data_IF_989917992026
#
_entry.id   IF_989917992026
#
_cell.length_a   1.000
_cell.length_b   1.000
_cell.length_c   1.000
_cell.angle_alpha   90.00
_cell.angle_beta   90.00
_cell.angle_gamma   90.00
#
_symmetry.space_group_name_H-M   'P 1'
#
loop_
_entity.id
_entity.type
_entity.pdbx_description
1 polymer ?
#
# COMPACT_ATOMS: atom_id res chain seq x y z
N UNK A 1 6.80 1.78 -1.28
CA UNK A 1 6.21 1.87 -2.47
C UNK A 1 4.64 1.35 -1.40
N UNK A 2 3.57 2.00 -1.59
CA UNK A 2 2.22 2.07 -1.03
C UNK A 2 1.25 1.95 -2.28
N UNK A 3 -0.11 1.92 -2.54
CA UNK A 3 -1.36 2.02 -3.10
C UNK A 3 -2.40 2.45 -2.41
N UNK A 4 -3.18 2.69 -2.33
CA UNK A 4 -4.47 3.08 -1.82
C UNK A 4 -5.49 2.15 -2.03
N UNK A 5 -5.55 0.82 -2.07
CA UNK A 5 -7.23 0.79 -1.50
C UNK A 5 -7.95 1.92 -1.60
N UNK A 6 -9.00 1.26 -1.78
CA UNK A 6 -10.16 2.57 -1.86
C UNK A 6 -10.65 2.16 -0.43
N UNK A 7 -10.20 2.70 0.54
CA UNK A 7 -10.40 2.16 2.35
C UNK A 7 -10.63 3.50 2.73
N UNK A 8 -10.64 3.01 4.31
CA UNK A 8 -10.27 4.27 5.42
C UNK A 8 -9.47 4.75 5.54
N UNK A 9 -8.20 4.93 4.44
CA UNK A 9 -7.53 6.12 4.26
C UNK A 9 -8.04 7.11 3.77
N UNK A 10 -8.61 6.30 2.12
CA UNK A 10 -9.47 7.41 1.15
C UNK A 10 -10.54 8.20 2.37
N UNK A 11 -11.30 7.02 2.93
CA UNK A 11 -12.39 7.47 3.81
C UNK A 11 -11.99 8.54 4.73
N UNK A 12 -11.12 8.69 5.71
CA UNK A 12 -10.12 9.54 6.59
C UNK A 12 -9.73 10.80 5.57
N UNK A 13 -8.69 11.01 4.26
CA UNK A 13 -8.32 11.62 3.64
C UNK A 13 -10.37 12.71 2.90
N UNK A 14 -11.38 12.14 3.05
CA UNK A 14 -12.73 12.82 2.31
C UNK A 14 -13.38 13.57 3.78
N UNK A 15 -13.16 12.75 4.97
CA UNK A 15 -13.26 13.71 6.24
C UNK A 15 -12.87 14.88 6.70
N UNK A 16 -10.97 14.62 6.38
CA UNK A 16 -10.45 15.95 7.10
C UNK A 16 -10.16 16.91 5.84
N UNK A 17 -11.33 16.80 4.85
CA UNK A 17 -11.29 17.76 3.51
C UNK A 17 -9.74 17.66 3.26
N UNK A 18 -8.59 16.58 3.16
CA UNK A 18 -7.05 16.32 2.44
C UNK A 18 -7.37 16.53 1.38
N UNK A 19 -8.94 15.56 1.02
CA UNK A 19 -9.16 15.29 -0.82
C UNK A 19 -9.38 16.73 -1.18
N UNK A 20 -9.55 17.29 -1.19
CA UNK A 20 -9.65 18.95 -1.73
C UNK A 20 -8.35 19.24 -2.41
N UNK A 21 -7.05 18.69 -2.09
CA UNK A 21 -5.31 18.99 -2.43
C UNK A 21 -4.97 18.09 -3.09
N UNK A 22 -5.65 16.66 -3.12
CA UNK A 22 -5.00 15.79 -3.65
C UNK A 22 -5.59 14.85 -4.60
N UNK A 23 -5.55 14.93 -5.70
CA UNK A 23 -5.79 14.10 -6.87
C UNK A 23 -5.53 12.82 -7.09
N UNK A 24 -6.84 11.70 -7.40
CA UNK A 24 -5.80 10.07 -7.70
C UNK A 24 -6.14 9.57 -9.05
N UNK A 25 -5.32 8.92 -9.47
CA UNK A 25 -5.63 7.97 -10.57
C UNK A 25 -6.00 6.71 -10.16
N UNK A 26 -6.72 5.31 -10.76
CA UNK A 26 -6.29 4.28 -10.75
C UNK A 26 -5.15 3.75 -10.86
N UNK A 27 -4.89 2.32 -10.97
CA UNK A 27 -3.45 1.58 -11.23
C UNK A 27 -4.75 0.78 -12.66
N UNK A 28 -4.88 0.83 -13.80
CA UNK A 28 -6.13 0.45 -14.20
C UNK A 28 -4.89 -0.56 -15.23
N UNK A 29 -4.13 -0.97 -15.13
CA UNK A 29 -3.58 -1.47 -16.18
C UNK A 29 -3.53 -3.44 -15.05
N UNK A 30 -4.26 -2.93 -14.04
CA UNK A 30 -4.42 -4.44 -13.33
C UNK A 30 -3.31 -5.01 -12.28
N UNK A 31 -3.06 -5.81 -11.90
CA UNK A 31 -2.20 -6.79 -11.48
C UNK A 31 -2.01 -7.83 -12.06
N UNK A 32 -0.66 -8.13 -12.54
CA UNK A 32 0.08 -9.58 -12.79
C UNK A 32 0.94 -10.07 -12.08
N UNK A 33 0.52 -11.41 -12.22
CA UNK A 33 1.43 -12.62 -11.63
C UNK A 33 2.45 -13.19 -12.13
N UNK A 34 3.56 -13.01 -11.55
CA UNK A 34 4.56 -13.96 -12.32
C UNK A 34 4.63 -15.41 -11.66
N UNK A 35 4.72 -16.17 -12.73
CA UNK A 35 4.47 -17.60 -11.90
C UNK A 35 5.38 -18.48 -13.75
N UNK A 36 6.33 -19.46 -13.21
CA UNK A 36 6.76 -19.96 -14.12
C UNK A 36 7.74 -19.74 -15.19
N UNK A 37 7.80 -18.56 -15.27
CA UNK A 37 8.46 -17.65 -16.23
C UNK A 37 7.85 -16.40 -17.03
N UNK A 38 6.92 -16.65 -16.83
CA UNK A 38 5.80 -15.65 -17.55
C UNK A 38 5.21 -14.77 -16.76
N UNK A 39 4.66 -13.35 -17.04
CA UNK A 39 3.36 -12.60 -16.46
C UNK A 39 2.18 -13.18 -16.40
N UNK A 40 1.24 -13.06 -15.99
CA UNK A 40 -0.41 -13.62 -15.93
C UNK A 40 -1.27 -12.64 -15.85
N UNK A 41 -1.71 -12.02 -16.17
CA UNK A 41 -3.14 -11.31 -15.92
C UNK A 41 -3.61 -12.06 -14.61
N UNK A 42 -3.75 -11.02 -13.43
CA UNK A 42 -4.79 -11.77 -12.49
C UNK A 42 -6.47 -11.90 -12.40
N UNK A 43 -6.90 -12.81 -12.63
CA UNK A 43 -8.51 -12.84 -12.55
C UNK A 43 -9.21 -12.36 -11.03
N UNK A 44 -9.19 -11.12 -11.18
CA UNK A 44 -9.77 -10.66 -9.81
C UNK A 44 -11.15 -10.52 -9.30
N UNK A 45 -11.52 -10.79 -10.65
CA UNK A 45 -13.47 -10.23 -10.74
C UNK A 45 -14.01 -11.39 -11.54
N UNK A 46 -15.21 -11.40 -11.58
CA UNK A 46 -15.96 -12.49 -12.26
C UNK A 46 -15.86 -12.39 -13.52
N UNK A 47 -15.48 -10.90 -14.37
CA UNK A 47 -15.35 -10.53 -15.53
C UNK A 47 -13.88 -11.32 -16.13
N UNK A 48 -13.50 -10.83 -15.16
CA UNK A 48 -11.86 -11.24 -15.46
C UNK A 48 -11.27 -12.81 -15.33
N UNK A 49 -12.24 -13.61 -14.22
CA UNK A 49 -12.24 -15.03 -14.42
C UNK A 49 -12.35 -15.17 -15.65
N UNK A 50 -13.44 -14.85 -16.28
CA UNK A 50 -14.64 -15.06 -17.45
C UNK A 50 -13.41 -14.77 -18.37
N UNK A 51 -13.13 -13.91 -18.85
CA UNK A 51 -12.13 -13.13 -20.63
C UNK A 51 -10.85 -14.01 -19.78
N UNK A 52 -10.23 -14.43 -18.70
CA UNK A 52 -8.87 -14.98 -18.78
C UNK A 52 -8.88 -16.32 -19.80
N UNK A 53 -7.94 -16.52 -21.05
CA UNK A 53 -7.82 -17.45 -21.53
C UNK A 53 -6.66 -18.87 -21.52
N UNK A 54 -6.21 -18.21 -20.17
CA UNK A 54 -4.49 -18.67 -19.52
C UNK A 54 -5.33 -20.22 -18.38
N UNK A 55 -6.32 -19.77 -17.60
CA UNK A 55 -7.09 -20.43 -16.85
C UNK A 55 -8.04 -21.84 -17.57
N UNK A 56 -8.22 -23.24 -17.50
CA UNK A 56 -9.21 -23.91 -17.60
C UNK A 56 -10.44 -23.82 -17.22
N UNK A 57 -11.30 -24.32 -17.82
CA UNK A 57 -12.82 -24.53 -16.98
C UNK A 57 -12.73 -24.84 -15.56
N UNK A 58 -12.28 -25.68 -15.44
CA UNK A 58 -12.29 -26.43 -14.41
C UNK A 58 -11.72 -25.25 -13.24
N UNK A 59 -10.50 -24.53 -13.73
CA UNK A 59 -9.69 -23.69 -12.59
C UNK A 59 -10.87 -22.51 -12.49
N UNK A 60 -11.02 -22.09 -13.43
CA UNK A 60 -12.27 -21.04 -13.18
C UNK A 60 -13.82 -21.11 -12.83
N UNK A 61 -14.35 -22.63 -12.57
CA UNK A 61 -15.26 -22.74 -12.07
C UNK A 61 -14.67 -22.81 -10.22
N UNK A 62 -13.63 -22.93 -10.20
CA UNK A 62 -13.45 -23.29 -8.50
C UNK A 62 -13.48 -22.33 -8.49
N UNK A 63 -12.08 -21.07 -8.60
CA UNK A 63 -12.04 -19.36 -8.12
C UNK A 63 -13.41 -19.00 -7.96
N UNK A 64 -14.88 -19.07 -9.19
CA UNK A 64 -15.45 -18.53 -9.27
C UNK A 64 -16.38 -19.10 -7.40
N UNK A 65 -16.35 -20.25 -7.42
CA UNK A 65 -17.04 -20.92 -6.30
C UNK A 65 -16.60 -20.05 -5.27
N UNK A 66 -15.39 -20.60 -4.82
CA UNK A 66 -14.63 -19.27 -3.99
C UNK A 66 -15.15 -18.29 -3.55
N UNK A 67 -14.92 -17.47 -4.53
CA UNK A 67 -14.95 -15.75 -4.64
C UNK A 67 -16.50 -15.49 -4.12
N UNK A 68 -17.68 -16.71 -5.24
CA UNK A 68 -19.17 -16.79 -4.07
C UNK A 68 -19.31 -17.04 -2.93
N UNK A 69 -18.76 -17.74 -2.01
CA UNK A 69 -18.74 -18.03 -0.86
C UNK A 69 -18.02 -17.11 0.43
N UNK A 70 -17.11 -16.98 -0.40
CA UNK A 70 -15.91 -15.37 0.15
C UNK A 70 -17.14 -14.09 0.61
N UNK A 71 -18.18 -13.84 -0.98
CA UNK A 71 -19.39 -13.15 -0.63
C UNK A 71 -20.42 -13.36 -0.32
N UNK A 72 -20.80 -14.71 -0.05
CA UNK A 72 -21.59 -15.05 0.97
C UNK A 72 -21.69 -14.79 1.75
N UNK A 73 -20.47 -15.01 2.46
CA UNK A 73 -19.99 -15.43 3.94
C UNK A 73 -19.60 -13.61 4.44
N UNK A 74 -19.48 -12.69 3.35
CA UNK A 74 -19.24 -11.17 3.99
C UNK A 74 -20.83 -10.55 4.16
N UNK A 75 -21.74 -10.97 2.99
CA UNK A 75 -22.70 -10.30 3.20
C UNK A 75 -23.54 -10.82 4.18
N UNK A 76 -23.50 -11.97 4.72
CA UNK A 76 -24.33 -12.53 6.14
C UNK A 76 -23.68 -11.98 7.16
N UNK A 77 -22.45 -11.51 6.77
CA UNK A 77 -21.66 -10.73 8.49
C UNK A 77 -22.35 -9.50 8.27
N UNK A 78 -22.63 -8.56 7.22
CA UNK A 78 -22.94 -7.11 7.08
C UNK A 78 -24.15 -7.08 7.79
N UNK A 79 -25.29 -8.03 7.59
CA UNK A 79 -26.91 -8.41 7.94
C UNK A 79 -26.84 -8.30 9.21
N UNK A 80 -26.33 -8.63 10.18
CA UNK A 80 -26.70 -8.54 11.16
C UNK A 80 -27.21 -10.21 11.26
N UNK A 81 -27.26 -10.39 12.76
CA UNK A 81 -28.31 -11.45 13.57
C UNK A 81 -29.62 -11.64 13.42
N UNK A 82 -30.10 -10.62 12.95
CA UNK A 82 -31.78 -9.54 12.94
C UNK A 82 -32.22 -10.34 11.63
N UNK A 83 -31.57 -10.76 10.27
CA UNK A 83 -32.31 -11.16 9.73
C UNK A 83 -32.32 -12.26 8.75
N UNK A 84 -31.53 -13.25 10.09
CA UNK A 84 -31.40 -14.70 9.30
C UNK A 84 -33.24 -15.48 9.69
N UNK A 85 -33.86 -15.03 8.65
CA UNK A 85 -35.11 -16.85 8.66
C UNK A 85 -34.29 -17.49 8.30
N UNK A 86 -35.09 -18.80 8.64
CA UNK A 86 -34.32 -20.58 8.45
C UNK A 86 -34.07 -21.04 7.60
N UNK A 87 -33.65 -20.03 6.40
CA UNK A 87 -32.89 -20.70 5.10
C UNK A 87 -31.81 -20.64 4.74
N UNK A 88 -30.72 -19.56 5.65
CA UNK A 88 -29.72 -18.70 4.95
C UNK A 88 -28.63 -19.28 5.50
N UNK A 89 -28.67 -20.59 6.32
CA UNK A 89 -27.35 -21.21 7.16
C UNK A 89 -26.30 -21.28 6.05
N UNK A 90 -26.71 -21.59 4.62
CA UNK A 90 -25.43 -22.38 4.03
C UNK A 90 -24.59 -21.62 3.52
N UNK A 91 -24.78 -20.17 3.90
CA UNK A 91 -23.48 -18.96 3.41
C UNK A 91 -22.34 -18.70 3.75
N UNK A 92 -22.30 -18.79 5.19
CA UNK A 92 -21.36 -18.82 6.45
C UNK A 92 -20.31 -19.77 6.79
N UNK A 93 -19.16 -19.28 6.52
CA UNK A 93 -17.97 -19.65 6.77
C UNK A 93 -18.17 -20.58 8.02
N UNK A 94 -17.82 -21.76 8.68
CA UNK A 94 -17.54 -22.02 10.20
C UNK A 94 -16.95 -21.33 10.91
N UNK A 95 -16.36 -20.90 12.19
CA UNK A 95 -15.41 -20.58 12.94
C UNK A 95 -14.51 -21.15 12.88
N UNK A 96 -14.34 -22.72 12.91
CA UNK A 96 -13.50 -23.42 12.59
C UNK A 96 -12.90 -23.19 11.57
N UNK A 97 -13.52 -23.15 10.29
CA UNK A 97 -12.41 -22.64 9.25
C UNK A 97 -11.86 -21.55 9.10
N UNK A 98 -12.85 -20.45 9.61
CA UNK A 98 -12.01 -18.97 10.01
C UNK A 98 -10.53 -18.89 10.54
N UNK A 99 -10.81 -19.74 11.33
CA UNK A 99 -9.39 -19.68 12.80
C UNK A 99 -8.33 -20.54 11.90
N UNK A 100 -8.88 -21.58 10.92
CA UNK A 100 -7.46 -22.17 10.15
C UNK A 100 -6.30 -21.01 9.55
N UNK A 101 -5.23 -21.34 9.24
CA UNK A 101 -4.33 -21.22 8.09
C UNK A 101 -4.84 -20.88 7.11
N UNK A 102 -5.01 -19.90 6.07
CA UNK A 102 -5.59 -19.59 5.38
C UNK A 102 -5.29 -19.92 4.41
N UNK A 103 -3.87 -20.58 3.66
CA UNK A 103 -3.45 -21.55 2.94
C UNK A 103 -3.89 -23.22 2.82
N UNK A 104 -4.24 -23.45 4.08
CA UNK A 104 -5.03 -24.74 4.29
C UNK A 104 -6.66 -24.51 4.00
N UNK A 105 -7.29 -23.52 4.35
CA UNK A 105 -8.19 -23.40 3.95
C UNK A 105 -8.48 -22.96 2.14
N UNK A 106 -7.83 -22.85 1.40
CA UNK A 106 -7.28 -22.30 -0.01
C UNK A 106 -7.37 -24.03 -0.76
N UNK A 107 -6.54 -24.89 0.34
CA UNK A 107 -5.97 -26.25 -0.33
C UNK A 107 -7.27 -27.15 0.17
N UNK A 108 -8.31 -26.73 1.04
CA UNK A 108 -9.80 -27.31 1.40
C UNK A 108 -10.04 -26.87 0.15
N UNK A 109 -10.41 -25.75 -0.34
CA UNK A 109 -11.31 -25.45 -1.74
C UNK A 109 -10.93 -25.70 -2.80
N UNK A 110 -9.92 -26.81 -3.25
CA UNK A 110 -9.28 -27.42 -4.27
C UNK A 110 -8.56 -26.19 -5.12
N UNK A 111 -8.06 -25.48 -5.19
CA UNK A 111 -7.16 -24.38 -5.71
C UNK A 111 -6.00 -24.62 -6.40
N UNK A 112 -6.02 -24.68 -7.37
CA UNK A 112 -4.03 -25.04 -7.74
C UNK A 112 -3.34 -24.59 -7.04
N UNK A 113 -1.86 -24.59 -7.11
CA UNK A 113 -0.76 -23.75 -7.03
C UNK A 113 -1.21 -22.44 -7.28
N UNK A 114 -0.84 -22.39 -8.49
CA UNK A 114 -1.24 -20.88 -8.99
C UNK A 114 -2.30 -19.95 -8.62
N UNK A 115 -3.61 -20.53 -8.48
CA UNK A 115 -4.73 -20.20 -7.55
C UNK A 115 -4.52 -19.89 -6.64
N UNK A 116 -4.15 -20.27 -5.77
CA UNK A 116 -3.51 -20.31 -4.54
C UNK A 116 -2.64 -19.03 -4.79
N UNK A 117 -1.93 -19.22 -5.23
CA UNK A 117 -0.86 -17.21 -5.45
C UNK A 117 -1.64 -16.15 -5.52
N UNK A 118 -1.82 -16.21 -6.04
CA UNK A 118 -2.93 -15.52 -6.90
C UNK A 118 -3.68 -14.92 -5.76
N UNK A 119 -4.82 -15.84 -5.35
CA UNK A 119 -5.57 -15.25 -3.94
C UNK A 119 -4.74 -15.09 -2.45
N UNK A 120 -3.39 -15.31 -2.28
CA UNK A 120 -2.60 -14.82 -1.66
C UNK A 120 -1.72 -14.07 -1.62
N UNK A 121 -1.07 -13.95 -2.87
CA UNK A 121 -0.29 -13.07 -2.90
C UNK A 121 -0.50 -11.50 -3.99
N UNK A 122 -1.60 -11.97 -4.93
CA UNK A 122 -1.71 -10.83 -5.42
C UNK A 122 -3.02 -10.16 -5.11
N UNK A 123 -4.07 -10.84 -4.42
CA UNK A 123 -5.10 -10.48 -3.85
C UNK A 123 -5.31 -9.88 -2.50
N UNK A 124 -4.99 -10.93 -1.55
CA UNK A 124 -4.85 -10.83 -0.09
C UNK A 124 -3.48 -10.50 0.62
N UNK A 125 -2.61 -9.94 -0.46
CA UNK A 125 -1.39 -9.13 -0.16
C UNK A 125 -0.34 -9.49 0.83
N UNK A 126 -0.39 -11.15 0.77
CA UNK A 126 0.60 -11.69 1.82
C UNK A 126 2.03 -11.61 1.40
N UNK A 127 2.79 -11.28 2.40
CA UNK A 127 4.19 -10.53 2.60
C UNK A 127 5.24 -12.29 2.58
N UNK A 128 4.81 -12.68 3.36
CA UNK A 128 5.75 -14.65 3.47
C UNK A 128 4.59 -15.38 2.79
N UNK A 129 6.09 -16.31 2.50
CA UNK A 129 5.79 -17.35 1.69
C UNK A 129 4.59 -18.78 3.35
N UNK A 130 3.38 -18.67 2.70
CA UNK A 130 2.15 -18.82 3.52
C UNK A 130 2.49 -20.85 3.38
N UNK A 131 3.03 -21.19 2.26
CA UNK A 131 2.75 -22.90 2.30
C UNK A 131 4.21 -23.11 3.24
N UNK A 132 4.94 -22.55 3.36
CA UNK A 132 6.24 -22.77 4.54
C UNK A 132 6.23 -22.53 5.19
N UNK A 133 5.56 -23.22 6.59
CA UNK A 133 4.83 -23.15 7.76
C UNK A 133 5.65 -22.66 8.71
N UNK A 134 6.94 -23.81 8.62
CA UNK A 134 8.46 -23.88 9.89
C UNK A 134 9.25 -22.09 9.22
N UNK A 135 9.22 -21.86 7.98
CA UNK A 135 9.61 -20.53 7.67
C UNK A 135 8.96 -19.34 7.88
N UNK A 136 7.82 -19.15 8.08
CA UNK A 136 6.89 -18.25 7.84
C UNK A 136 6.73 -17.23 9.09
N UNK A 137 7.32 -16.01 9.10
CA UNK A 137 7.59 -15.15 10.03
C UNK A 137 6.06 -14.65 10.62
N UNK A 138 4.88 -14.86 9.50
CA UNK A 138 3.03 -14.57 9.48
C UNK A 138 2.76 -15.45 8.81
N UNK A 139 1.70 -16.37 9.76
CA UNK A 139 1.04 -16.91 8.88
C UNK A 139 -0.67 -15.80 8.96
N UNK A 140 -1.23 -16.11 7.83
CA UNK A 140 -2.17 -15.25 7.50
C UNK A 140 -3.33 -16.28 8.20
N UNK A 141 -4.14 -16.03 8.67
CA UNK A 141 -5.65 -16.80 9.30
C UNK A 141 -6.69 -16.22 8.42
N UNK A 142 -7.52 -17.87 7.91
CA UNK A 142 -8.54 -17.42 6.70
C UNK A 142 -9.70 -15.97 7.39
N UNK A 143 -9.97 -15.87 8.50
CA UNK A 143 -10.25 -14.56 8.63
C UNK A 143 -9.71 -13.42 8.70
N UNK A 144 -8.51 -12.99 8.21
CA UNK A 144 -7.49 -12.24 8.11
C UNK A 144 -7.88 -11.85 6.65
N UNK A 145 -7.53 -13.34 5.73
CA UNK A 145 -7.55 -13.65 4.30
C UNK A 145 -9.07 -13.24 3.74
N UNK A 146 -9.93 -13.61 4.46
CA UNK A 146 -11.47 -13.10 3.94
C UNK A 146 -11.77 -11.60 3.94
N UNK A 147 -11.10 -11.16 5.22
CA UNK A 147 -11.25 -9.49 5.14
C UNK A 147 -10.50 -8.78 4.50
N UNK A 148 -9.61 -9.10 3.96
CA UNK A 148 -8.75 -8.39 2.69
C UNK A 148 -9.16 -8.54 1.52
N UNK A 149 -9.84 -9.61 1.10
CA UNK A 149 -10.73 -10.37 0.21
C UNK A 149 -12.01 -9.34 -0.09
N UNK A 150 -12.82 -9.12 1.47
CA UNK A 150 -13.81 -8.28 1.05
C UNK A 150 -13.59 -7.10 0.82
N UNK A 151 -12.06 -6.60 1.49
CA UNK A 151 -11.96 -5.02 1.20
C UNK A 151 -11.53 -4.46 -0.40
N UNK A 152 -10.51 -5.75 -0.74
CA UNK A 152 -10.67 -5.68 -2.16
C UNK A 152 -11.30 -5.76 -2.72
N UNK A 153 -12.48 -6.55 -3.01
CA UNK A 153 -13.89 -6.83 -3.81
C UNK A 153 -14.62 -5.42 -3.37
N UNK A 154 -14.66 -4.58 -2.14
CA UNK A 154 -15.40 -3.35 -2.03
C UNK A 154 -14.68 -2.18 -2.71
N UNK A 155 -13.10 -2.50 -2.98
CA UNK A 155 -12.49 -1.23 -3.93
C UNK A 155 -12.71 -0.91 -4.92
N UNK A 156 -13.11 -2.49 -5.44
CA UNK A 156 -13.33 -2.16 -6.78
C UNK A 156 -14.52 -1.52 -7.37
N UNK A 157 -14.10 -0.42 -8.58
CA UNK A 157 -15.24 -0.21 -9.83
C UNK A 157 -15.48 0.72 -8.43
N UNK A 158 -15.07 1.17 -7.05
CA UNK A 158 -15.56 2.30 -6.29
C UNK A 158 -16.41 3.43 -6.23
N UNK A 159 -14.90 4.23 -7.42
CA UNK A 159 -14.97 5.06 -7.89
C UNK A 159 -15.06 5.52 -9.42
N UNK A 160 -16.15 6.54 -10.45
CA UNK A 160 -15.80 5.88 -11.73
C UNK A 160 -14.93 5.97 -12.63
N UNK A 161 -13.94 6.91 -12.28
CA UNK A 161 -12.90 6.95 -12.48
C UNK A 161 -11.53 6.16 -11.85
N UNK A 162 -11.98 4.85 -10.94
CA UNK A 162 -11.16 3.72 -10.94
C UNK A 162 -11.58 2.43 -10.87
N UNK A 163 -11.79 1.86 -12.37
CA UNK A 163 -11.82 0.13 -12.67
C UNK A 163 -11.23 -0.45 -11.25
N UNK A 164 -9.98 -0.38 -11.13
CA UNK A 164 -9.22 -1.53 -10.57
C UNK A 164 -9.75 -1.31 -9.02
N UNK A 165 -9.43 -2.18 -8.27
CA UNK A 165 -9.06 -2.14 -6.61
C UNK A 165 -8.30 -0.78 -6.38
N UNK A 166 -7.51 -0.39 -6.88
CA UNK A 166 -6.24 -0.11 -6.17
C UNK A 166 -6.44 1.84 -7.29
N UNK A 167 -5.69 2.96 -5.98
CA UNK A 167 -5.48 3.98 -6.29
C UNK A 167 -4.35 4.67 -6.44
N UNK A 168 -3.71 5.71 -6.87
CA UNK A 168 -2.37 6.36 -6.60
C UNK A 168 -2.52 7.85 -6.76
N UNK A 169 -1.64 8.45 -6.28
CA UNK A 169 -1.57 9.96 -5.97
C UNK A 169 -1.15 10.72 -7.10
N UNK A 170 -1.91 11.23 -8.25
CA UNK A 170 -0.98 12.51 -8.77
C UNK A 170 -0.07 13.02 -8.07
N UNK A 171 1.12 13.37 -8.64
CA UNK A 171 2.24 13.82 -8.35
C UNK A 171 3.37 12.95 -7.13
N UNK A 172 2.59 11.78 -7.11
CA UNK A 172 3.57 10.99 -5.97
C UNK A 172 3.02 11.04 -4.04
N UNK A 173 2.93 9.91 -3.42
CA UNK A 173 2.77 9.76 -2.43
C UNK A 173 3.09 11.39 -1.36
N UNK A 174 4.33 12.15 -1.95
CA UNK A 174 4.80 12.95 -1.02
C UNK A 174 3.76 14.22 -0.91
N UNK A 175 2.59 13.92 -1.83
CA UNK A 175 1.26 15.35 -1.56
C UNK A 175 0.27 14.80 -0.67
N UNK A 176 0.35 13.48 0.08
CA UNK A 176 -0.44 13.25 1.19
C UNK A 176 -0.11 13.76 2.49
N UNK A 177 1.24 13.80 2.76
CA UNK A 177 1.58 14.58 4.37
C UNK A 177 1.39 16.13 4.00
N UNK A 178 1.61 16.97 2.59
CA UNK A 178 1.34 18.04 2.69
C UNK A 178 -0.50 18.84 2.62
N UNK A 179 -0.87 17.72 2.28
CA UNK A 179 -2.40 17.62 2.24
C UNK A 179 -2.64 18.10 3.61
N UNK A 180 -2.34 17.06 4.73
CA UNK A 180 -2.50 17.26 5.61
C UNK A 180 -1.83 18.41 6.37
N UNK A 181 -0.82 18.36 6.27
CA UNK A 181 -0.08 20.02 6.34
C UNK A 181 -0.79 21.22 6.35
N UNK A 182 -1.37 21.14 5.25
CA UNK A 182 -2.39 22.26 4.85
C UNK A 182 -4.05 21.91 5.63
N UNK A 183 -3.92 21.06 5.99
CA UNK A 183 -5.51 21.26 6.87
C UNK A 183 -5.54 21.22 8.25
N UNK A 184 -3.76 21.08 8.47
CA UNK A 184 -3.80 21.53 9.90
C UNK A 184 -3.58 23.10 10.27
N UNK A 185 -2.89 23.62 9.21
CA UNK A 185 -2.43 25.16 8.86
C UNK A 185 -3.73 26.20 8.71
N UNK A 186 -4.72 25.40 8.50
CA UNK A 186 -6.14 25.77 8.07
C UNK A 186 -6.72 26.16 9.32
N UNK A 187 -6.56 25.53 10.52
CA UNK A 187 -6.67 25.16 12.33
C UNK A 187 -6.01 25.77 12.82
N UNK A 188 -4.70 27.02 12.62
CA UNK A 188 -4.01 27.71 12.97
C UNK A 188 -2.69 27.16 13.08
N UNK A 189 -2.35 25.91 12.73
CA UNK A 189 -1.27 25.09 13.06
C UNK A 189 0.58 26.05 12.19
N UNK A 190 1.29 25.80 12.93
CA UNK A 190 2.35 27.03 11.97
C UNK A 190 3.67 26.00 11.83
N UNK A 191 3.72 26.48 10.79
CA UNK A 191 4.88 25.51 9.75
C UNK A 191 6.61 25.99 9.79
N UNK A 192 7.77 25.37 10.37
CA UNK A 192 8.07 26.26 10.10
C UNK A 192 9.62 25.10 9.51
N UNK A 193 10.25 24.90 8.55
CA UNK A 193 10.94 23.88 7.62
C UNK A 193 12.46 24.76 7.98
N UNK A 194 13.64 24.21 7.85
CA UNK A 194 14.74 24.65 7.89
C UNK A 194 15.31 24.90 8.95
N UNK A 195 14.37 24.71 10.35
CA UNK A 195 15.18 24.98 11.73
C UNK A 195 14.51 23.69 12.56
N UNK A 196 15.93 23.41 12.70
CA UNK A 196 16.40 21.93 13.84
C UNK A 196 16.39 22.10 15.13
N UNK A 197 15.35 21.25 15.54
CA UNK A 197 15.19 21.25 17.40
C UNK A 197 16.86 20.51 17.43
N UNK A 198 17.56 21.45 18.48
CA UNK A 198 19.30 21.38 19.08
C UNK A 198 18.81 20.55 20.35
N UNK A 199 18.13 20.69 21.60
CA UNK A 199 17.99 20.25 22.63
C UNK A 199 16.47 20.21 23.37
N UNK A 200 16.66 19.38 24.18
CA UNK A 200 15.02 19.19 24.93
C UNK A 200 15.51 20.11 26.29
N UNK A 201 14.73 20.85 26.53
CA UNK A 201 14.42 21.51 27.82
C UNK A 201 13.71 20.95 28.79
N UNK A 202 14.17 20.33 29.83
CA UNK A 202 14.13 19.70 31.27
C UNK A 202 13.59 20.88 32.42
N UNK A 203 12.92 20.68 33.59
CA UNK A 203 12.81 21.64 34.79
C UNK A 203 13.61 20.06 35.51
N UNK A 204 14.61 20.83 36.13
CA UNK A 204 15.84 20.72 36.85
C UNK A 204 14.65 19.61 38.46
N UNK A 205 13.92 20.84 38.94
CA UNK A 205 13.17 20.77 40.06
C UNK A 205 12.30 19.29 39.87
N UNK A 206 11.51 19.50 38.74
CA UNK A 206 10.17 18.34 38.32
C UNK A 206 10.64 17.32 37.25
N UNK A 207 11.94 17.07 37.15
CA UNK A 207 12.54 16.51 36.09
C UNK A 207 11.85 15.84 34.99
N UNK A 208 10.90 17.05 34.53
CA UNK A 208 10.01 16.57 33.57
C UNK A 208 10.36 17.62 32.23
N UNK A 209 9.71 17.27 31.60
CA UNK A 209 10.46 17.70 30.34
C UNK A 209 8.93 18.71 29.93
N UNK A 210 9.82 20.30 29.67
CA UNK A 210 8.82 21.14 29.15
C UNK A 210 9.26 22.39 27.93
N UNK A 211 9.78 21.91 26.96
CA UNK A 211 9.77 22.25 25.74
C UNK A 211 11.03 21.75 24.79
N UNK A 212 11.42 22.88 24.07
CA UNK A 212 12.64 22.73 23.07
C UNK A 212 13.66 23.98 22.49
N UNK A 213 15.07 23.73 22.38
CA UNK A 213 15.40 24.73 21.83
C UNK A 213 16.13 24.39 20.40
N UNK A 214 15.61 25.47 19.66
CA UNK A 214 15.83 25.68 17.77
C UNK A 214 17.64 25.58 18.00
N UNK A 215 17.98 25.63 16.57
CA UNK A 215 19.11 26.01 16.17
C UNK A 215 19.27 27.42 16.34
N UNK A 216 18.10 28.50 16.26
CA UNK A 216 18.27 30.01 16.59
C UNK A 216 18.33 30.32 18.12
N UNK A 217 18.79 29.46 18.56
CA UNK A 217 18.91 30.05 19.98
C UNK A 217 17.41 30.21 20.79
N UNK A 218 16.57 30.39 20.16
CA UNK A 218 14.93 30.43 20.55
C UNK A 218 14.26 28.86 21.43
N UNK A 219 13.98 29.09 22.42
CA UNK A 219 12.77 28.26 23.30
C UNK A 219 11.82 28.45 23.25
N UNK A 220 11.41 27.46 22.89
CA UNK A 220 9.66 26.68 22.79
C UNK A 220 9.34 26.01 23.84
N UNK A 221 8.60 26.14 24.54
CA UNK A 221 7.55 25.40 25.46
C UNK A 221 6.13 24.84 24.92
N UNK A 222 6.32 23.60 25.53
CA UNK A 222 4.87 22.86 24.88
C UNK A 222 4.74 21.70 26.04
N UNK A 223 3.68 21.27 26.03
CA UNK A 223 3.08 19.94 27.00
C UNK A 223 3.84 18.63 26.50
N UNK A 224 3.47 18.46 24.57
CA UNK A 224 3.98 17.19 24.46
C UNK A 224 4.92 17.27 23.14
N UNK A 225 5.69 16.60 23.24
CA UNK A 225 6.29 16.58 21.72
C UNK A 225 6.47 14.95 20.94
N UNK A 226 6.62 15.84 19.41
CA UNK A 226 5.99 14.25 18.89
C UNK A 226 7.08 14.69 17.94
N UNK A 227 7.79 13.52 17.75
CA UNK A 227 9.18 13.10 16.65
C UNK A 227 9.15 12.14 15.31
N UNK A 228 9.37 12.55 14.73
CA UNK A 228 9.69 11.35 14.10
C UNK A 228 11.15 10.36 14.54
N UNK A 229 11.58 9.17 14.20
CA UNK A 229 12.18 8.17 14.24
C UNK A 229 13.65 8.79 14.18
N UNK A 230 13.81 9.30 13.28
CA UNK A 230 14.89 9.89 12.61
C UNK A 230 15.62 10.92 13.13
N UNK A 231 15.17 11.50 13.89
CA UNK A 231 15.38 12.42 15.25
C UNK A 231 15.96 12.07 16.09
N UNK A 232 17.87 12.38 16.08
CA UNK A 232 18.41 11.96 17.40
C UNK A 232 18.61 13.16 17.90
N UNK A 233 17.48 13.49 19.08
CA UNK A 233 17.85 14.59 19.39
C UNK A 233 18.47 14.16 21.15
N UNK A 234 20.19 14.70 21.14
CA UNK A 234 20.97 14.20 22.47
C UNK A 234 20.56 15.02 23.69
N UNK A 235 19.56 14.11 24.46
CA UNK A 235 19.25 14.29 25.45
C UNK A 235 18.08 13.07 26.02
N UNK A 236 18.79 11.78 25.79
CA UNK A 236 17.62 10.79 26.62
C UNK A 236 18.77 9.90 26.84
N UNK A 237 19.07 9.82 28.14
CA UNK A 237 19.45 8.88 29.19
C UNK A 237 17.92 8.52 29.55
N UNK A 238 17.36 8.31 29.28
CA UNK A 238 16.24 7.76 29.93
C UNK A 238 15.71 6.40 29.37
N UNK A 239 15.80 5.56 30.74
CA UNK A 239 16.03 4.18 30.52
C UNK A 239 14.59 3.47 29.25
N UNK A 240 14.78 3.25 28.70
CA UNK A 240 13.30 2.77 27.46
C UNK A 240 13.46 1.38 28.30
N UNK A 241 12.52 0.75 29.20
CA UNK A 241 12.26 -0.49 29.69
C UNK A 241 11.59 -1.17 28.48
N UNK A 242 11.18 -0.72 27.47
CA UNK A 242 11.14 -2.36 26.61
C UNK A 242 11.52 -2.79 25.77
N UNK A 243 11.23 -4.42 26.03
CA UNK A 243 11.94 -5.34 25.68
C UNK A 243 12.29 -5.03 24.44
N UNK A 244 13.49 -5.00 24.16
CA UNK A 244 13.86 -4.87 22.18
C UNK A 244 14.14 -6.06 22.31
N UNK A 245 13.23 -6.91 21.81
CA UNK A 245 12.80 -8.55 21.39
C UNK A 245 12.11 -8.17 20.55
N UNK A 246 12.75 -7.80 18.84
CA UNK A 246 12.91 -8.49 17.90
C UNK A 246 13.98 -8.02 16.92
N UNK A 247 14.41 -8.72 16.17
CA UNK A 247 15.44 -8.78 15.11
C UNK A 247 14.55 -7.20 14.57
N UNK A 248 15.55 -5.92 13.82
CA UNK A 248 15.29 -5.04 13.21
C UNK A 248 14.33 -5.04 12.02
N UNK A 249 12.72 -5.24 11.88
CA UNK A 249 12.52 -5.50 10.48
C UNK A 249 13.35 -4.59 9.48
N UNK A 250 13.13 -5.07 8.31
CA UNK A 250 13.99 -3.93 7.04
C UNK A 250 13.27 -4.34 5.82
N UNK A 251 13.04 -3.15 5.06
CA UNK A 251 12.60 -3.33 3.87
C UNK A 251 13.32 -2.72 2.55
N UNK A 252 13.78 -3.66 1.59
CA UNK A 252 14.60 -3.74 0.60
C UNK A 252 13.44 -3.42 -0.34
N UNK A 253 14.00 -1.65 -1.13
CA UNK A 253 12.86 -1.07 -1.81
C UNK A 253 14.10 -0.86 -3.29
N UNK A 254 13.49 -0.86 -4.31
CA UNK A 254 14.06 -0.47 -5.82
C UNK A 254 13.38 0.75 -5.98
N UNK A 255 13.76 1.37 -7.10
CA UNK A 255 13.37 2.39 -8.16
C UNK A 255 14.31 2.08 -9.35
N UNK A 256 13.14 2.22 -10.41
CA UNK A 256 13.58 2.20 -11.50
C UNK A 256 13.27 3.23 -12.17
N UNK A 257 13.59 3.45 -13.48
CA UNK A 257 13.30 4.00 -14.32
C UNK A 257 13.42 3.67 -16.00
N UNK A 258 12.22 3.51 -16.48
CA UNK A 258 12.12 2.16 -17.46
C UNK A 258 11.60 3.03 -19.11
N UNK A 259 12.08 2.74 -19.98
CA UNK A 259 11.22 3.00 -21.16
C UNK A 259 10.39 2.72 -21.94
N UNK A 260 9.97 1.62 -21.72
CA UNK A 260 8.39 1.61 -21.74
C UNK A 260 7.54 0.44 -21.01
N UNK A 261 6.12 -0.02 -20.72
CA UNK A 261 5.37 -0.29 -20.24
C UNK A 261 5.60 -2.02 -20.34
N UNK A 262 6.09 -2.69 -18.76
CA UNK A 262 6.01 -3.78 -18.72
C UNK A 262 4.57 -4.86 -19.42
N UNK A 263 3.49 -4.17 -19.77
CA UNK A 263 2.43 -4.50 -19.87
C UNK A 263 1.66 -3.41 -20.96
N UNK A 264 1.94 -4.33 -22.05
CA UNK A 264 1.51 -3.45 -23.69
C UNK A 264 0.11 -2.79 -23.23
N UNK A 265 0.12 -1.35 -23.80
CA UNK A 265 -0.91 -0.42 -23.61
C UNK A 265 -1.71 -0.16 -22.29
N UNK A 266 -0.60 -0.61 -21.13
CA UNK A 266 -1.08 -0.01 -20.25
C UNK A 266 -0.10 0.59 -19.84
N UNK A 267 -1.01 2.01 -18.38
CA UNK A 267 -0.17 3.15 -17.93
C UNK A 267 0.26 2.83 -16.49
N UNK A 268 -0.48 1.89 -15.86
CA UNK A 268 0.06 1.69 -14.36
C UNK A 268 -0.19 0.58 -13.75
N UNK A 269 0.41 -0.11 -13.68
CA UNK A 269 0.75 -1.67 -13.17
C UNK A 269 1.23 -2.09 -12.08
N UNK A 270 0.43 -3.29 -10.94
CA UNK A 270 1.16 -4.07 -9.97
C UNK A 270 1.50 -5.34 -10.65
N UNK A 271 2.86 -5.36 -10.32
CA UNK A 271 2.93 -6.76 -10.39
C UNK A 271 3.78 -7.26 -9.56
N UNK A 272 3.35 -8.80 -9.40
CA UNK A 272 3.44 -9.70 -8.00
C UNK A 272 4.63 -10.59 -8.30
N UNK A 273 5.46 -11.21 -7.81
CA UNK A 273 6.11 -11.62 -7.86
C UNK A 273 6.24 -13.36 -6.50
N UNK A 274 5.64 -14.11 -6.43
CA UNK A 274 5.49 -14.99 -5.05
C UNK A 274 6.64 -15.34 -4.48
N UNK A 275 6.54 -15.60 -3.12
CA UNK A 275 8.04 -16.61 -2.58
C UNK A 275 7.36 -17.50 -3.21
N UNK A 276 9.16 -18.22 -3.82
CA UNK A 276 9.70 -18.84 -4.41
C UNK A 276 9.70 -18.68 -5.82
N UNK A 277 9.26 -17.79 -6.65
CA UNK A 277 9.21 -17.39 -7.74
C UNK A 277 10.31 -16.77 -8.32
N UNK A 278 11.20 -15.96 -7.70
CA UNK A 278 12.53 -15.74 -8.26
C UNK A 278 13.85 -16.97 -8.03
N UNK A 279 13.46 -17.45 -6.93
CA UNK A 279 14.63 -17.89 -6.39
C UNK A 279 13.92 -19.07 -5.18
N UNK A 280 14.65 -20.31 -5.27
CA UNK A 280 14.28 -20.94 -3.94
C UNK A 280 13.96 -20.42 -2.35
N UNK A 281 15.12 -20.02 -2.58
CA UNK A 281 15.34 -19.51 -0.81
C UNK A 281 14.97 -17.96 -0.98
N UNK A 282 13.64 -17.24 -1.83
CA UNK A 282 13.23 -16.39 -1.64
C UNK A 282 11.80 -16.73 -0.75
N UNK A 283 11.88 -16.33 0.50
CA UNK A 283 11.08 -16.50 1.46
C UNK A 283 9.82 -15.08 1.29
N UNK A 284 10.30 -13.83 0.46
CA UNK A 284 8.90 -13.11 0.46
C UNK A 284 8.59 -12.92 -0.47
N UNK A 285 7.19 -12.15 -0.65
CA UNK A 285 7.00 -11.58 -2.44
C UNK A 285 7.57 -10.44 -2.29
N UNK A 286 8.10 -10.23 -3.75
CA UNK A 286 8.63 -9.04 -4.04
C UNK A 286 7.47 -8.15 -4.77
N UNK A 287 7.23 -7.32 -4.65
CA UNK A 287 6.03 -6.17 -5.88
C UNK A 287 6.72 -5.28 -6.20
N UNK A 288 6.14 -4.96 -7.91
CA UNK A 288 6.36 -3.53 -8.40
C UNK A 288 5.39 -3.05 -8.37
N UNK A 289 5.36 -1.56 -7.89
CA UNK A 289 4.63 -0.37 -8.68
C UNK A 289 5.17 -0.06 -9.99
N UNK A 290 4.72 -0.26 -11.39
CA UNK A 290 4.94 0.90 -12.74
C UNK A 290 3.98 1.47 -12.67
N UNK A 291 4.59 3.20 -12.72
CA UNK A 291 3.40 4.12 -13.11
C UNK A 291 4.39 4.74 -14.12
N UNK A 292 3.18 5.39 -14.79
CA UNK A 292 3.65 6.29 -16.28
C UNK A 292 3.58 7.59 -16.17
N UNK A 293 4.00 8.39 -17.04
CA UNK A 293 3.44 9.56 -16.69
C UNK A 293 2.41 10.68 -16.74
N UNK A 294 0.96 9.68 -16.51
CA UNK A 294 -0.19 10.10 -16.82
C UNK A 294 -0.57 10.57 -15.26
N UNK A 295 0.08 10.22 -14.16
CA UNK A 295 0.36 10.45 -12.62
C UNK A 295 1.00 11.54 -12.60
N UNK A 296 2.12 12.37 -13.28
CA UNK A 296 3.06 13.25 -13.44
C UNK A 296 4.12 13.05 -12.00
N UNK A 297 4.59 11.40 -12.10
CA UNK A 297 5.81 11.07 -11.55
C UNK A 297 7.05 11.10 -12.48
N UNK A 298 6.67 11.03 -13.24
CA UNK A 298 7.85 11.41 -14.60
C UNK A 298 7.72 11.61 -15.55
N UNK A 299 8.43 12.20 -16.59
CA UNK A 299 8.20 12.44 -18.13
C UNK A 299 8.16 12.28 -18.89
N UNK A 300 6.73 12.44 -19.67
CA UNK A 300 6.56 11.65 -21.24
C UNK A 300 7.19 10.72 -22.23
N UNK A 301 7.06 9.12 -21.76
CA UNK A 301 7.57 8.14 -22.83
C UNK A 301 8.18 7.61 -21.95
N UNK A 302 8.64 7.98 -20.73
CA UNK A 302 9.37 7.36 -19.22
C UNK A 302 8.23 6.45 -18.51
N UNK A 303 8.60 5.83 -17.48
CA UNK A 303 7.80 5.37 -16.83
C UNK A 303 8.72 4.57 -15.63
N UNK A 304 7.98 4.97 -14.31
CA UNK A 304 8.67 4.50 -12.87
C UNK A 304 8.62 3.17 -12.05
N UNK A 305 9.07 2.46 -12.21
CA UNK A 305 8.78 1.30 -10.99
C UNK A 305 9.40 1.24 -9.69
N UNK A 306 8.53 0.88 -8.67
CA UNK A 306 9.15 0.87 -7.25
C UNK A 306 9.03 -0.71 -7.10
N UNK A 307 10.56 -0.95 -6.90
CA UNK A 307 10.16 -2.07 -6.38
C UNK A 307 10.15 -1.93 -4.54
N UNK A 308 8.94 -3.42 -3.94
CA UNK A 308 9.82 -3.40 -2.51
C UNK A 308 9.46 -4.89 -2.24
N UNK A 309 10.14 -5.12 -0.77
CA UNK A 309 10.13 -6.26 -0.06
C UNK A 309 10.48 -6.71 0.89
N UNK A 310 9.83 -7.27 2.08
CA UNK A 310 10.36 -7.17 3.11
C UNK A 310 11.72 -8.09 3.54
N UNK A 311 12.28 -7.70 4.08
CA UNK A 311 13.68 -8.43 4.44
C UNK A 311 14.10 -8.80 5.88
N UNK A 312 14.96 -9.59 6.59
CA UNK A 312 15.73 -9.73 7.95
C UNK A 312 17.24 -9.33 7.85
N UNK A 313 17.61 -9.59 6.01
CA UNK A 313 18.99 -9.41 6.04
C UNK A 313 18.76 -8.43 5.06
N UNK A 314 19.92 -7.30 5.28
CA UNK A 314 19.96 -6.12 3.53
C UNK A 314 20.64 -6.86 2.52
N UNK A 315 21.18 -7.62 2.29
CA UNK A 315 22.14 -8.17 1.47
C UNK A 315 20.94 -9.01 1.01
N UNK A 316 20.70 -10.08 0.88
CA UNK A 316 19.15 -10.92 0.61
C UNK A 316 18.30 -9.84 0.55
N UNK A 317 17.78 -9.10 1.09
CA UNK A 317 16.50 -8.28 0.12
C UNK A 317 16.98 -7.50 -0.92
N UNK A 318 18.37 -6.93 -0.97
CA UNK A 318 18.72 -6.41 -2.24
C UNK A 318 19.03 -7.19 -3.52
N UNK A 319 19.40 -9.11 -3.22
CA UNK A 319 19.89 -9.29 -3.96
C UNK A 319 18.05 -9.68 -5.05
N UNK A 320 17.03 -10.24 -3.84
CA UNK A 320 15.98 -10.12 -4.71
C UNK A 320 15.38 -8.94 -5.45
N UNK A 321 15.70 -7.85 -4.84
CA UNK A 321 15.26 -6.62 -5.83
C UNK A 321 16.03 -6.89 -6.90
N UNK A 322 17.21 -6.81 -7.07
CA UNK A 322 17.50 -7.07 -8.25
C UNK A 322 17.67 -8.16 -9.07
N UNK A 323 17.18 -9.34 -8.47
CA UNK A 323 16.70 -10.53 -9.59
C UNK A 323 14.92 -10.13 -10.32
N UNK A 324 14.13 -9.34 -9.59
CA UNK A 324 12.73 -8.96 -10.42
C UNK A 324 13.32 -7.99 -11.09
N UNK A 325 14.27 -6.78 -10.96
CA UNK A 325 14.80 -6.10 -12.06
C UNK A 325 15.63 -6.33 -13.36
N UNK A 326 16.19 -7.62 -13.11
CA UNK A 326 16.91 -8.54 -13.93
C UNK A 326 15.71 -9.22 -15.10
N UNK A 327 14.82 -9.70 -14.12
CA UNK A 327 13.52 -10.52 -15.05
C UNK A 327 12.68 -9.51 -15.72
N UNK A 328 12.55 -8.51 -15.43
CA UNK A 328 11.55 -7.77 -15.61
C UNK A 328 12.23 -6.71 -16.98
N UNK A 329 13.31 -6.19 -16.67
CA UNK A 329 13.80 -5.52 -17.49
C UNK A 329 15.26 -5.82 -18.10
N UNK A 330 15.47 -4.91 -19.82
CA UNK A 330 16.73 -5.15 -20.35
C UNK A 330 17.64 -4.17 -20.21
N UNK A 331 18.71 -4.29 -19.72
CA UNK A 331 19.93 -3.49 -19.35
C UNK A 331 20.28 -3.28 -20.97
N UNK A 332 20.35 -2.16 -21.36
CA UNK A 332 21.31 -1.82 -22.62
C UNK A 332 22.74 -1.98 -22.46
N UNK A 333 22.78 -2.82 -22.48
CA UNK A 333 24.77 -3.33 -22.94
C UNK A 333 24.99 -4.37 -24.42
N UNK A 334 24.25 -3.66 -24.78
CA UNK A 334 24.62 -3.82 -26.13
C UNK A 334 26.64 -3.31 -26.84
N UNK A 335 27.46 -4.04 -26.32
CA UNK A 335 28.71 -3.67 -27.08
C UNK A 335 28.68 -4.26 -28.77
N UNK A 336 27.48 -4.30 -29.39
CA UNK A 336 27.31 -5.18 -30.24
C UNK A 336 27.27 -3.81 -31.53
N UNK A 337 28.06 -2.70 -31.32
CA UNK A 337 28.26 -2.34 -33.19
C UNK A 337 28.87 -3.26 -33.95
N UNK A 338 28.67 -4.34 -34.91
CA UNK A 338 29.06 -5.08 -35.59
C UNK A 338 28.82 -6.18 -35.52
N UNK A 339 28.35 -7.41 -35.62
CA UNK A 339 27.68 -7.56 -36.50
C UNK A 339 26.16 -8.40 -36.97
N UNK A 340 26.23 -8.43 -38.54
CA UNK A 340 24.50 -9.37 -38.70
C UNK A 340 23.06 -8.37 -39.32
N UNK A 341 23.96 -7.81 -40.33
CA UNK A 341 22.81 -7.38 -41.15
C UNK A 341 22.05 -9.45 -41.52
N UNK A 342 20.64 -9.03 -41.86
CA UNK A 342 20.22 -10.05 -42.30
C UNK A 342 20.06 -11.35 -41.95
N UNK A 343 19.24 -11.98 -41.33
CA UNK A 343 17.94 -12.78 -41.45
C UNK A 343 16.71 -12.67 -41.23
N UNK A 344 15.90 -13.44 -42.29
CA UNK A 344 14.45 -13.24 -42.28
C UNK A 344 13.45 -14.16 -41.40
N UNK A 345 12.35 -13.19 -41.07
CA UNK A 345 10.73 -13.43 -41.04
C UNK A 345 10.35 -14.95 -39.91
N UNK A 346 9.68 -14.53 -39.16
CA UNK A 346 8.41 -15.87 -38.39
C UNK A 346 9.03 -16.54 -37.10
N UNK A 347 7.74 -16.14 -36.61
CA UNK A 347 7.95 -17.00 -35.09
C UNK A 347 8.95 -16.77 -33.83
N UNK A 348 8.42 -15.41 -33.43
CA UNK A 348 8.30 -15.43 -31.48
C UNK A 348 7.58 -13.77 -31.07
N UNK A 349 6.20 -13.90 -31.13
CA UNK A 349 5.74 -12.52 -30.29
C UNK A 349 6.61 -12.85 -29.19
N UNK A 350 7.54 -12.48 -28.99
CA UNK A 350 8.13 -12.33 -27.39
C UNK A 350 8.13 -10.99 -27.02
N UNK A 351 7.18 -10.33 -25.96
CA UNK A 351 7.01 -9.23 -25.77
C UNK A 351 8.52 -8.74 -25.13
N UNK A 352 9.38 -7.89 -26.11
CA UNK A 352 10.31 -7.03 -25.82
C UNK A 352 10.37 -6.42 -24.27
N UNK A 353 11.11 -7.17 -23.40
CA UNK A 353 11.47 -6.56 -22.40
C UNK A 353 11.93 -5.21 -21.97
N UNK A 354 11.32 -3.98 -21.13
CA UNK A 354 11.63 -2.78 -21.20
C UNK A 354 13.08 -2.35 -21.03
N UNK A 355 13.61 -1.49 -21.58
CA UNK A 355 14.65 -0.87 -21.27
C UNK A 355 15.42 -0.14 -19.77
N UNK A 356 15.72 -0.73 -19.07
CA UNK A 356 16.47 -0.07 -17.45
C UNK A 356 17.00 1.19 -18.15
N UNK A 357 16.72 2.55 -17.92
CA UNK A 357 17.26 3.84 -18.07
C UNK A 357 18.37 3.97 -17.05
N UNK A 358 17.62 3.67 -15.58
CA UNK A 358 18.62 4.03 -14.29
C UNK A 358 17.88 3.00 -13.18
N UNK A 359 18.49 2.48 -11.80
CA UNK A 359 18.00 2.07 -10.82
C UNK A 359 19.02 2.36 -9.76
N UNK A 360 17.86 2.28 -8.51
CA UNK A 360 18.79 2.46 -7.32
C UNK A 360 18.02 1.68 -6.21
N UNK A 361 18.81 1.11 -5.43
CA UNK A 361 18.47 -0.16 -4.82
C UNK A 361 19.08 0.38 -3.32
N UNK A 362 18.14 0.55 -2.06
CA UNK A 362 18.16 0.78 -0.83
C UNK A 362 17.24 0.15 0.36
N UNK A 363 17.82 0.15 1.79
CA UNK A 363 17.01 -0.87 2.73
C UNK A 363 16.60 -0.07 3.70
N UNK A 364 15.36 -0.02 4.18
CA UNK A 364 15.58 0.85 4.90
C UNK A 364 14.71 0.01 6.05
N UNK A 365 15.13 0.36 7.87
CA UNK A 365 14.90 -0.38 8.85
C UNK A 365 13.46 0.72 9.52
N UNK A 366 12.56 -0.32 9.91
CA UNK A 366 11.17 -0.39 10.45
C UNK A 366 11.57 -0.29 11.43
N UNK A 367 11.40 1.22 12.25
CA UNK A 367 10.98 1.46 13.44
C UNK A 367 9.88 1.95 14.02
N UNK A 368 9.24 0.74 14.80
CA UNK A 368 8.10 0.91 15.22
C UNK A 368 7.84 2.20 16.45
N UNK A 369 6.55 3.07 16.45
CA UNK A 369 6.78 4.26 17.63
C UNK A 369 6.61 3.16 18.92
N UNK A 370 7.01 4.37 19.85
CA UNK A 370 8.03 3.99 21.75
C UNK A 370 6.47 4.91 21.74
N UNK A 371 5.58 4.61 22.70
CA UNK A 371 4.81 5.74 23.82
C UNK A 371 5.55 5.80 24.98
N UNK A 372 6.04 6.95 25.65
CA UNK A 372 6.35 7.97 26.31
C UNK A 372 6.18 9.24 26.89
N UNK A 373 7.14 9.86 27.44
CA UNK A 373 6.99 11.71 27.66
C UNK A 373 7.53 12.21 26.16
N UNK A 374 8.47 12.11 25.12
CA UNK A 374 8.07 12.25 23.99
C UNK A 374 7.42 11.06 23.27
N UNK A 375 6.66 11.01 22.17
CA UNK A 375 5.97 10.48 21.01
C UNK A 375 6.97 9.95 19.77
N UNK A 376 7.23 8.64 19.40
CA UNK A 376 7.47 8.68 18.10
C UNK A 376 7.02 7.90 17.08
N UNK A 377 6.75 8.60 16.43
CA UNK A 377 5.96 8.34 15.36
C UNK A 377 6.31 7.25 14.41
N UNK A 378 5.24 6.45 13.84
CA UNK A 378 5.47 5.70 13.25
C UNK A 378 6.09 5.68 11.49
N UNK A 379 7.26 4.71 11.11
CA UNK A 379 7.73 4.95 9.87
C UNK A 379 6.44 4.24 8.60
N UNK A 380 6.55 4.51 7.64
CA UNK A 380 6.44 3.95 6.35
C UNK A 380 6.97 2.56 6.72
N UNK A 381 6.19 1.57 6.92
CA UNK A 381 6.50 0.04 6.64
C UNK A 381 6.33 -0.34 5.85
N UNK A 382 6.24 -1.70 5.64
CA UNK A 382 6.62 -2.98 4.27
C UNK A 382 4.98 -2.94 3.62
N UNK A 383 3.75 -2.41 4.44
CA UNK A 383 2.81 -2.82 3.58
C UNK A 383 2.26 -2.31 2.59
N UNK A 384 1.94 -2.33 1.75
CA UNK A 384 1.12 -1.88 0.39
C UNK A 384 0.57 -0.94 0.62
N UNK A 385 -0.39 -0.55 1.55
CA UNK A 385 -1.46 0.30 1.89
C UNK A 385 -1.37 0.83 3.41
N UNK A 386 -1.84 1.59 3.83
CA UNK A 386 -2.17 2.72 5.17
C UNK A 386 -2.66 2.54 6.48
N UNK A 387 -2.95 1.00 6.05
CA UNK A 387 -3.62 0.96 7.21
C UNK A 387 -3.16 0.54 8.47
N UNK A 388 -1.66 0.20 9.19
CA UNK A 388 -1.01 0.03 9.51
C UNK A 388 -0.02 1.57 10.22
N UNK A 389 0.18 2.19 9.66
CA UNK A 389 0.66 3.55 10.19
C UNK A 389 -0.67 4.60 10.78
N UNK A 390 -2.21 4.27 10.11
CA UNK A 390 -3.22 5.35 10.43
C UNK A 390 -3.81 4.79 11.80
N UNK A 391 -3.89 3.22 11.80
CA UNK A 391 -3.91 2.61 13.07
C UNK A 391 -3.28 3.03 14.33
N UNK A 392 -2.18 3.06 13.97
CA UNK A 392 -0.55 3.33 14.87
C UNK A 392 -0.88 5.27 15.10
N UNK A 393 -1.48 6.02 14.25
CA UNK A 393 -1.78 6.94 14.40
C UNK A 393 -2.64 7.41 15.09
N UNK A 394 -3.96 6.80 14.67
CA UNK A 394 -4.91 7.06 15.51
C UNK A 394 -4.72 6.73 17.05
N UNK A 395 -4.11 5.39 17.70
CA UNK A 395 -3.51 5.16 18.86
C UNK A 395 -2.81 5.98 19.52
N UNK A 396 -1.99 6.93 19.03
CA UNK A 396 -1.01 8.26 19.25
C UNK A 396 -2.11 9.30 20.02
N UNK A 397 -2.79 9.51 18.49
CA UNK A 397 -3.83 10.84 18.88
C UNK A 397 -5.19 10.00 19.91
N UNK A 398 -5.23 8.90 20.18
CA UNK A 398 -6.43 8.65 21.94
C UNK A 398 -5.31 8.63 23.13
N UNK A 399 -3.79 8.80 22.86
CA UNK A 399 -3.17 8.83 23.88
C UNK A 399 -3.11 10.44 24.42
N UNK A 400 -2.90 11.47 23.08
CA UNK A 400 -3.09 12.47 23.19
C UNK A 400 -4.42 13.47 23.60
N UNK A 401 -5.46 13.07 23.19
CA UNK A 401 -6.33 13.53 22.86
C UNK A 401 -7.34 12.40 23.31
N UNK A 402 -8.01 11.89 24.62
CA UNK A 402 -8.56 10.19 24.66
C UNK A 402 -9.90 10.91 24.69
N UNK A 403 -10.67 12.03 24.67
CA UNK A 403 -12.05 12.52 24.29
C UNK A 403 -12.27 13.05 22.83
N UNK A 404 -11.30 12.93 22.06
CA UNK A 404 -11.51 14.05 20.95
C UNK A 404 -11.95 12.64 20.03
N UNK A 405 -12.93 13.14 19.07
CA UNK A 405 -13.09 11.91 17.91
C UNK A 405 -11.64 12.45 16.61
N UNK A 406 -11.40 11.11 16.15
CA UNK A 406 -9.99 11.34 15.13
C UNK A 406 -10.44 11.71 13.70
N UNK A 407 -9.99 12.96 13.36
CA UNK A 407 -10.41 13.10 11.81
C UNK A 407 -12.30 13.79 11.69
N UNK A 408 -12.74 14.48 12.89
CA UNK A 408 -14.32 14.62 12.64
C UNK A 408 -14.43 15.18 11.35
N UNK A 409 -15.82 14.93 10.39
CA UNK A 409 -16.35 15.12 9.41
C UNK A 409 -16.64 16.77 9.87
N UNK A 410 -15.49 17.47 8.86
CA UNK A 410 -15.59 18.80 8.27
C UNK A 410 -17.19 19.65 8.21
N UNK A 411 -17.82 20.10 9.05
CA UNK A 411 -18.92 20.86 8.42
C UNK A 411 -18.53 21.69 8.19
N UNK A 412 -18.99 21.73 6.66
CA UNK A 412 -19.04 22.61 5.25
C UNK A 412 -19.49 23.86 6.49
N UNK A 413 -18.87 25.14 6.15
CA UNK A 413 -18.64 26.40 6.01
C UNK A 413 -20.16 26.80 6.14
N UNK A 414 -20.93 27.16 7.12
CA UNK A 414 -21.65 28.05 7.29
C UNK A 414 -21.58 29.06 6.49
N UNK A 415 -21.41 29.20 5.32
CA UNK A 415 -21.63 30.87 4.90
C UNK A 415 -22.99 31.35 5.35
N UNK A 416 -22.81 32.57 6.35
CA UNK A 416 -23.87 33.08 6.52
C UNK A 416 -25.00 33.15 5.19
N UNK A 417 -26.19 32.39 5.43
CA UNK A 417 -27.45 32.84 4.42
C UNK A 417 -27.34 34.15 4.10
N UNK A 418 -26.54 35.04 3.45
CA UNK A 418 -26.87 36.18 2.31
C UNK A 418 -28.55 36.19 1.93
N UNK A 419 -28.97 36.11 3.08
CA UNK A 419 -30.61 37.18 2.31
C UNK A 419 -30.02 38.39 1.36
N UNK A 420 -29.91 37.92 0.23
CA UNK A 420 -30.01 39.23 -0.62
C UNK A 420 -30.45 38.17 -2.19
N UNK A 421 -31.85 37.85 -1.67
CA UNK A 421 -32.55 37.44 -3.08
C UNK A 421 -32.95 38.63 -3.74
N UNK A 422 -32.17 39.28 -4.60
CA UNK A 422 -32.48 39.65 -6.12
C UNK A 422 -31.33 40.00 -7.20
N UNK A 423 -31.62 39.84 -8.62
CA UNK A 423 -31.56 39.54 -9.93
C UNK A 423 -30.08 39.16 -10.41
N UNK A 424 -30.27 37.78 -11.04
CA UNK A 424 -29.73 37.45 -12.27
C UNK A 424 -30.56 36.58 -13.24
N UNK A 425 -32.16 36.53 -13.08
CA UNK A 425 -32.65 35.66 -14.35
C UNK A 425 -32.19 36.81 -15.45
N UNK A 426 -31.34 36.72 -16.19
CA UNK A 426 -31.23 36.61 -17.66
C UNK A 426 -29.68 36.72 -18.53
N UNK A 427 -28.81 35.35 -18.95
CA UNK A 427 -28.80 35.78 -20.27
C UNK A 427 -27.94 34.15 -20.24
N UNK A 428 -28.73 32.95 -20.78
CA UNK A 428 -28.58 31.92 -21.71
C UNK A 428 -29.81 32.00 -22.90
N UNK A 429 -29.77 32.37 -23.53
CA UNK A 429 -30.58 32.27 -24.89
C UNK A 429 -30.29 33.07 -26.14
N UNK A 430 -29.36 32.94 -26.88
CA UNK A 430 -29.04 32.84 -28.47
C UNK A 430 -28.34 32.24 -29.25
#
# INVERSE_FOLDING_TARGET
MAVCHVTKAVDLLLRSGGSHHVEFKSVEGGTLLYWGGDLYPVPDSRQAIFKDTTLQLREKNLLFRFFKLVQAHIAASAAGAAAAGEGEASGRLSDEDLDLPFVEFLKRQNLSPKMRAVVLYAIAMADYDQDGVESCERLLTTREGVKTIALYSSSIGRFANAEGAFIYPMYGHGELPQAFCRCAAVKGALYVLRMPATALLVDEEKKRYVGIRLASGQDILCQQLILDPSYEIPSLDMPCNAPVSNLPRKVARGICIISSSVKQDSSNVLVVFPPKSLEDEQITAVRVLQLSSNLAVCPPGMFMAYLSTPCTDAFTGKKCINKAIDVLFSTKVSNDLEDHLEKNSEENKESVKPTLLWSCVYVQEIIQGTSGTALSCPMPDENMDYRSILESTKKLFTDICPNEEFLPRNSAPKYASDDDSNSAEALYST
#
